data_IF_900070210137
#
_entry.id   IF_900070210137
#
_cell.length_a   1.000
_cell.length_b   1.000
_cell.length_c   1.000
_cell.angle_alpha   90.00
_cell.angle_beta   90.00
_cell.angle_gamma   90.00
#
_symmetry.space_group_name_H-M   'P 1'
#
loop_
_entity.id
_entity.type
_entity.pdbx_description
1 polymer ?
#
# COMPACT_ATOMS: atom_id res chain seq x y z
N UNK A 1 -63.60 -8.45 -32.07
CA UNK A 1 -62.95 -8.53 -30.43
C UNK A 1 -61.60 -7.89 -30.57
N UNK A 2 -61.92 -6.29 -30.39
CA UNK A 2 -60.50 -5.73 -30.10
C UNK A 2 -60.13 -6.07 -28.19
N UNK A 3 -59.68 -6.77 -28.28
CA UNK A 3 -58.87 -6.95 -26.96
C UNK A 3 -58.40 -5.72 -26.28
N UNK A 4 -58.89 -4.78 -25.78
CA UNK A 4 -58.09 -3.82 -24.62
C UNK A 4 -57.62 -3.76 -23.91
N UNK A 5 -55.94 -3.50 -24.80
CA UNK A 5 -55.02 -3.99 -23.54
C UNK A 5 -55.38 -2.54 -22.50
N UNK A 6 -54.86 -2.77 -20.88
CA UNK A 6 -54.65 -1.43 -20.65
C UNK A 6 -53.99 -0.23 -20.89
N UNK A 7 -54.15 0.24 -21.15
CA UNK A 7 -53.12 1.78 -21.81
C UNK A 7 -52.77 2.57 -20.56
N UNK A 8 -52.85 1.73 -19.11
CA UNK A 8 -52.84 2.48 -17.98
C UNK A 8 -51.34 2.13 -17.17
N UNK A 9 -51.01 1.29 -17.62
CA UNK A 9 -49.25 0.59 -17.33
C UNK A 9 -47.95 1.08 -17.23
N UNK A 10 -47.34 0.69 -17.15
CA UNK A 10 -45.39 0.68 -16.88
C UNK A 10 -44.73 0.26 -18.36
N UNK A 11 -45.54 0.11 -19.00
CA UNK A 11 -44.86 -0.94 -20.04
C UNK A 11 -45.79 -0.93 -21.18
N UNK A 12 -46.63 0.48 -21.71
CA UNK A 12 -47.38 0.16 -22.55
C UNK A 12 -46.66 0.42 -24.20
N UNK A 13 -45.14 0.99 -24.13
CA UNK A 13 -44.75 0.86 -24.84
C UNK A 13 -44.08 2.10 -25.71
N UNK A 14 -45.31 3.52 -26.19
CA UNK A 14 -45.97 4.55 -26.84
C UNK A 14 -45.89 5.51 -26.43
N UNK A 15 -46.85 5.65 -25.15
CA UNK A 15 -47.55 6.73 -24.29
C UNK A 15 -46.86 7.11 -23.10
N UNK A 16 -46.41 8.36 -22.48
CA UNK A 16 -46.40 9.17 -21.55
C UNK A 16 -47.58 9.53 -20.89
N UNK A 17 -48.18 8.10 -20.14
CA UNK A 17 -49.11 8.20 -18.95
C UNK A 17 -49.09 7.89 -17.62
N UNK A 18 -49.92 7.34 -16.44
CA UNK A 18 -49.73 6.65 -15.69
C UNK A 18 -49.07 7.22 -14.79
N UNK A 19 -48.23 8.28 -14.71
CA UNK A 19 -47.64 9.33 -14.14
C UNK A 19 -46.10 8.90 -14.13
N UNK A 20 -46.00 8.12 -14.99
CA UNK A 20 -44.26 7.82 -15.82
C UNK A 20 -43.39 9.46 -15.88
N UNK A 21 -42.38 9.47 -15.63
CA UNK A 21 -41.62 10.37 -16.08
C UNK A 21 -40.88 10.62 -17.39
N UNK A 22 -40.69 9.57 -18.43
CA UNK A 22 -41.02 9.64 -19.64
C UNK A 22 -41.11 7.99 -20.36
N UNK A 23 -41.49 8.50 -21.56
CA UNK A 23 -42.05 6.76 -21.82
C UNK A 23 -41.82 5.60 -21.55
N UNK A 24 -42.59 4.73 -20.69
CA UNK A 24 -41.95 3.56 -20.37
C UNK A 24 -41.05 3.66 -19.04
N UNK A 25 -40.58 5.03 -18.57
CA UNK A 25 -40.12 4.60 -17.32
C UNK A 25 -40.19 5.71 -16.08
N UNK A 26 -39.62 5.99 -15.18
CA UNK A 26 -39.18 6.27 -13.96
C UNK A 26 -40.56 6.70 -13.16
N UNK A 27 -40.70 7.90 -12.50
CA UNK A 27 -42.12 7.71 -11.05
C UNK A 27 -42.06 6.66 -11.10
N UNK A 28 -43.43 5.26 -11.56
CA UNK A 28 -44.07 4.74 -10.83
C UNK A 28 -43.39 3.22 -11.56
N UNK A 29 -43.30 3.71 -12.19
CA UNK A 29 -42.60 2.09 -13.60
C UNK A 29 -41.22 1.78 -12.70
N UNK A 30 -41.28 0.16 -12.49
CA UNK A 30 -40.22 -0.59 -11.82
C UNK A 30 -38.96 -0.25 -12.95
N UNK A 31 -39.10 0.15 -14.37
CA UNK A 31 -37.77 0.41 -14.76
C UNK A 31 -37.61 1.96 -14.85
N UNK A 32 -36.52 2.27 -14.77
CA UNK A 32 -35.63 3.36 -14.84
C UNK A 32 -35.12 3.98 -16.06
N UNK A 33 -35.38 5.23 -16.29
CA UNK A 33 -34.82 6.12 -17.44
C UNK A 33 -33.29 6.23 -17.66
N UNK A 34 -33.54 5.93 -18.76
CA UNK A 34 -31.74 6.02 -19.26
C UNK A 34 -31.30 7.74 -19.74
N UNK A 35 -30.13 8.04 -20.10
CA UNK A 35 -29.23 9.19 -20.23
C UNK A 35 -30.03 10.14 -20.89
N UNK A 36 -30.48 11.22 -20.57
CA UNK A 36 -31.04 12.41 -21.72
C UNK A 36 -32.93 11.98 -21.74
N UNK A 37 -32.93 11.47 -20.81
CA UNK A 37 -34.94 10.90 -21.00
C UNK A 37 -35.17 11.84 -19.84
N UNK A 38 -36.51 12.40 -19.70
CA UNK A 38 -37.32 13.42 -19.06
C UNK A 38 -37.31 12.85 -17.23
N UNK A 39 -37.15 13.28 -16.37
CA UNK A 39 -37.07 13.27 -15.30
C UNK A 39 -37.60 14.00 -14.13
N UNK A 40 -38.38 14.07 -13.27
CA UNK A 40 -38.93 14.72 -12.00
C UNK A 40 -38.48 14.19 -10.94
N UNK A 41 -37.32 13.44 -10.27
CA UNK A 41 -36.81 12.53 -9.36
C UNK A 41 -35.59 12.19 -9.37
N UNK A 42 -34.44 12.10 -8.91
CA UNK A 42 -33.24 11.41 -8.93
C UNK A 42 -33.72 9.78 -8.82
N UNK A 43 -34.68 9.39 -8.47
CA UNK A 43 -34.78 8.05 -8.64
C UNK A 43 -35.60 7.42 -10.13
N UNK A 44 -35.90 8.37 -10.34
CA UNK A 44 -36.37 7.65 -11.88
C UNK A 44 -34.89 7.81 -12.64
N UNK A 45 -33.67 8.51 -12.75
CA UNK A 45 -33.28 7.78 -13.14
C UNK A 45 -31.78 6.69 -13.20
N UNK A 46 -31.50 5.67 -14.27
CA UNK A 46 -30.72 5.12 -13.57
C UNK A 46 -29.07 5.77 -12.96
N UNK A 47 -28.59 6.66 -13.57
CA UNK A 47 -27.98 7.47 -13.36
C UNK A 47 -27.77 7.67 -11.66
N UNK A 48 -29.52 7.82 -11.01
CA UNK A 48 -29.83 8.83 -9.98
C UNK A 48 -29.35 10.17 -10.47
N UNK A 49 -29.31 10.64 -11.34
CA UNK A 49 -29.03 11.90 -11.26
C UNK A 49 -30.15 12.73 -12.16
N UNK A 50 -31.10 13.53 -11.33
CA UNK A 50 -31.82 14.17 -12.63
C UNK A 50 -31.72 15.67 -12.74
N UNK A 51 -31.45 16.45 -13.39
CA UNK A 51 -31.01 17.70 -13.60
C UNK A 51 -31.45 18.41 -14.70
N UNK A 52 -32.17 19.46 -14.74
CA UNK A 52 -32.90 20.14 -15.65
C UNK A 52 -34.41 19.35 -16.19
N UNK A 53 -34.63 18.63 -15.67
CA UNK A 53 -35.95 17.73 -15.62
C UNK A 53 -35.17 16.41 -17.10
N UNK A 54 -33.99 16.67 -17.13
CA UNK A 54 -32.89 14.93 -17.58
C UNK A 54 -32.40 14.66 -16.93
N UNK A 55 -32.52 13.16 -17.20
CA UNK A 55 -31.47 12.36 -16.43
C UNK A 55 -29.93 12.63 -17.39
N UNK A 56 -28.84 12.74 -16.52
CA UNK A 56 -27.79 13.21 -16.69
C UNK A 56 -26.94 11.84 -17.04
N UNK A 57 -25.88 11.70 -17.61
CA UNK A 57 -24.46 10.57 -17.14
C UNK A 57 -24.23 10.46 -16.19
N UNK A 58 -23.41 9.46 -15.50
CA UNK A 58 -22.81 8.97 -14.78
C UNK A 58 -21.46 10.07 -14.54
N UNK A 59 -20.96 10.65 -13.88
CA UNK A 59 -20.04 11.38 -13.57
C UNK A 59 -19.08 10.93 -12.23
N UNK A 60 -17.85 10.96 -12.27
CA UNK A 60 -17.58 10.28 -11.22
C UNK A 60 -16.48 11.77 -10.16
N UNK A 61 -17.57 12.53 -10.08
CA UNK A 61 -17.79 13.80 -9.13
C UNK A 61 -18.44 14.53 -9.14
N UNK A 62 -20.15 13.83 -9.23
CA UNK A 62 -20.98 14.44 -8.62
C UNK A 62 -21.54 13.89 -7.69
N UNK A 63 -20.67 13.13 -6.33
CA UNK A 63 -21.33 12.84 -5.27
C UNK A 63 -22.18 11.72 -4.99
N UNK A 64 -22.36 11.42 -6.21
CA UNK A 64 -23.60 10.23 -6.70
C UNK A 64 -22.70 8.65 -6.68
N UNK A 65 -23.39 7.53 -5.73
CA UNK A 65 -22.42 6.54 -6.39
C UNK A 65 -23.50 5.88 -7.73
N UNK A 66 -22.86 5.44 -8.85
CA UNK A 66 -23.30 5.57 -9.91
C UNK A 66 -22.61 4.66 -10.83
N UNK A 67 -22.71 4.29 -12.26
CA UNK A 67 -22.05 4.16 -13.62
C UNK A 67 -21.60 2.90 -12.83
N UNK A 68 -19.77 2.40 -12.62
CA UNK A 68 -19.56 1.46 -12.65
C UNK A 68 -18.17 1.30 -11.14
N UNK A 69 -18.69 2.83 -10.53
CA UNK A 69 -18.00 3.20 -9.40
C UNK A 69 -18.25 2.13 -8.30
N UNK A 70 -17.14 2.06 -7.46
CA UNK A 70 -17.15 1.01 -6.49
C UNK A 70 -17.24 1.63 -4.94
N UNK A 71 -16.67 2.93 -4.44
CA UNK A 71 -17.46 4.08 -3.41
C UNK A 71 -17.67 5.51 -4.59
N UNK A 72 -18.38 6.17 -3.56
CA UNK A 72 -18.86 7.91 -3.98
C UNK A 72 -17.90 8.27 -4.97
N UNK A 73 -17.72 8.33 -6.12
CA UNK A 73 -17.08 9.34 -7.16
C UNK A 73 -15.63 8.49 -7.05
N UNK A 74 -15.73 7.37 -7.19
CA UNK A 74 -14.13 6.55 -7.11
C UNK A 74 -14.30 5.03 -8.09
N UNK A 75 -12.93 4.27 -8.64
CA UNK A 75 -13.08 3.23 -8.69
C UNK A 75 -13.99 2.53 -9.83
N UNK A 76 -14.13 1.39 -10.10
CA UNK A 76 -14.36 0.73 -11.23
C UNK A 76 -13.26 1.39 -12.50
N UNK A 77 -14.32 1.75 -13.75
CA UNK A 77 -13.51 2.07 -14.73
C UNK A 77 -13.51 4.04 -14.66
N UNK A 78 -14.34 4.38 -13.79
CA UNK A 78 -14.01 5.81 -13.40
C UNK A 78 -12.66 6.11 -13.57
N UNK A 79 -12.30 7.66 -13.69
CA UNK A 79 -10.58 7.92 -13.53
C UNK A 79 -9.98 8.70 -12.06
N UNK A 80 -10.70 8.08 -10.97
CA UNK A 80 -10.42 8.53 -9.87
C UNK A 80 -10.36 6.94 -9.10
N UNK A 81 -9.09 6.86 -8.44
CA UNK A 81 -8.93 6.18 -7.80
C UNK A 81 -9.54 6.36 -6.46
N UNK A 82 -10.11 5.26 -5.39
CA UNK A 82 -10.30 5.24 -4.03
C UNK A 82 -9.85 5.25 -3.04
N UNK A 83 -9.68 6.29 -1.90
CA UNK A 83 -9.22 6.61 -0.80
C UNK A 83 -8.85 5.05 -0.12
N UNK A 84 -8.08 4.72 0.70
CA UNK A 84 -7.59 3.88 1.90
C UNK A 84 -9.14 3.87 2.73
N UNK A 85 -10.30 3.24 3.01
CA UNK A 85 -10.85 2.56 3.27
C UNK A 85 -12.53 3.01 3.14
N UNK A 86 -12.09 3.37 1.52
CA UNK A 86 -13.05 3.30 0.30
C UNK A 86 -13.50 2.02 0.24
N UNK A 87 -14.53 1.53 -0.27
CA UNK A 87 -14.90 0.76 -1.15
C UNK A 87 -14.28 0.01 -2.31
N UNK A 88 -14.23 -1.48 -2.29
CA UNK A 88 -13.34 -1.49 -3.87
C UNK A 88 -13.94 -3.24 -4.30
N UNK A 89 -13.76 -3.21 -5.40
CA UNK A 89 -14.35 -4.93 -5.82
C UNK A 89 -12.62 -5.42 -6.57
N UNK A 90 -11.77 -4.79 -7.04
CA UNK A 90 -10.69 -4.86 -7.47
C UNK A 90 -9.59 -4.14 -6.70
N UNK A 91 -7.89 -4.25 -7.15
CA UNK A 91 -7.43 -3.61 -6.79
C UNK A 91 -7.12 -2.63 -7.29
N UNK A 92 -6.98 -2.21 -8.75
CA UNK A 92 -7.19 -1.15 -9.79
C UNK A 92 -8.31 -0.40 -9.55
N UNK A 93 -9.25 -0.39 -8.48
CA UNK A 93 -10.19 0.57 -7.93
C UNK A 93 -9.33 1.57 -7.07
N UNK A 94 -8.59 1.44 -6.33
CA UNK A 94 -7.75 1.99 -5.13
C UNK A 94 -6.51 2.64 -5.57
N UNK A 95 -6.09 3.58 -4.82
CA UNK A 95 -5.05 4.54 -4.92
C UNK A 95 -3.94 4.24 -4.48
N UNK A 96 -3.46 3.51 -5.18
CA UNK A 96 -1.48 3.04 -4.72
C UNK A 96 -1.95 2.31 -3.27
N UNK A 97 -3.16 1.38 -3.32
CA UNK A 97 -2.97 0.44 -2.68
C UNK A 97 -4.41 -0.66 -2.53
N UNK A 98 -4.16 -2.29 -1.76
CA UNK A 98 -4.88 -3.34 -2.05
C UNK A 98 -6.50 -2.97 -1.92
N UNK A 99 -7.22 -3.73 -2.64
CA UNK A 99 -8.56 -4.08 -2.40
C UNK A 99 -8.82 -5.53 -1.89
N UNK A 100 -8.83 -5.32 0.14
CA UNK A 100 -8.49 -6.53 0.94
C UNK A 100 -9.87 -6.11 1.89
N UNK A 101 -11.19 -7.44 1.81
CA UNK A 101 -11.73 -7.51 2.27
C UNK A 101 -13.25 -6.44 1.84
N UNK A 102 -12.94 -5.84 0.75
CA UNK A 102 -14.39 -5.38 0.08
C UNK A 102 -14.04 -3.47 -0.05
N UNK A 103 -12.27 -3.38 0.84
CA UNK A 103 -12.10 -2.15 1.65
C UNK A 103 -10.48 -1.82 0.65
N UNK A 104 -10.35 -0.53 0.14
CA UNK A 104 -9.29 -0.13 -0.07
C UNK A 104 -8.12 -0.25 1.09
N UNK A 105 -6.91 -1.23 1.24
CA UNK A 105 -7.08 -1.04 2.71
C UNK A 105 -5.19 -0.91 2.67
N UNK A 106 -4.49 -0.66 3.16
CA UNK A 106 -2.62 -1.25 3.43
C UNK A 106 -2.54 -2.74 3.66
N UNK A 107 -3.45 -3.51 4.53
CA UNK A 107 -3.02 -4.53 4.47
C UNK A 107 -2.78 -5.73 3.27
N UNK A 108 -1.96 -6.25 3.81
CA UNK A 108 -0.83 -7.04 2.29
C UNK A 108 -0.04 -6.28 1.81
N UNK A 109 0.35 -5.18 2.29
CA UNK A 109 1.55 -4.55 1.22
C UNK A 109 2.68 -4.16 2.28
N UNK A 110 3.77 -4.13 1.48
CA UNK A 110 4.91 -3.86 1.69
C UNK A 110 4.66 -2.12 1.80
N UNK A 111 4.57 -1.84 3.27
CA UNK A 111 4.77 -0.56 3.69
C UNK A 111 5.99 0.65 3.58
N UNK A 112 6.96 -0.22 3.67
CA UNK A 112 8.79 0.16 4.00
C UNK A 112 8.64 0.93 2.74
N UNK A 113 8.62 2.24 2.62
CA UNK A 113 9.44 2.72 0.95
C UNK A 113 10.92 2.84 0.72
N UNK A 114 11.52 2.46 -0.28
CA UNK A 114 12.70 1.86 -0.95
C UNK A 114 13.24 0.92 0.32
N UNK A 115 12.64 0.06 0.30
CA UNK A 115 12.93 -1.11 1.12
C UNK A 115 14.24 -1.76 0.47
N UNK A 116 13.67 -1.86 -0.85
CA UNK A 116 15.11 -2.44 -1.98
C UNK A 116 15.77 -1.57 -2.15
N UNK A 117 16.17 -0.24 -1.96
CA UNK A 117 17.41 0.17 -2.34
C UNK A 117 16.87 0.81 -3.54
N UNK A 118 16.39 0.76 -4.65
CA UNK A 118 16.22 0.97 -5.89
C UNK A 118 15.83 2.37 -6.10
N UNK A 119 15.30 2.96 -5.48
CA UNK A 119 15.03 4.65 -5.02
C UNK A 119 16.12 5.38 -4.88
N UNK A 120 16.66 6.44 -6.41
CA UNK A 120 17.69 7.06 -5.67
C UNK A 120 19.28 6.42 -6.65
N UNK A 121 20.53 7.41 -6.92
CA UNK A 121 21.28 6.78 -7.09
C UNK A 121 22.50 6.06 -6.19
N UNK A 122 22.77 4.81 -6.64
CA UNK A 122 23.18 3.49 -6.38
C UNK A 122 24.62 3.20 -7.18
N UNK A 123 24.59 4.34 -8.05
CA UNK A 123 25.87 4.23 -8.42
C UNK A 123 27.77 4.34 -7.86
N UNK A 124 28.34 3.34 -8.07
CA UNK A 124 29.14 3.19 -7.78
C UNK A 124 30.43 4.69 -8.13
N UNK A 125 30.25 5.70 -8.32
CA UNK A 125 30.98 6.87 -8.66
C UNK A 125 31.09 7.66 -7.68
N UNK A 126 32.02 8.24 -7.51
CA UNK A 126 32.45 9.40 -6.35
C UNK A 126 31.78 10.88 -7.14
N UNK A 127 31.23 11.07 -5.44
CA UNK A 127 31.51 10.84 -4.60
C UNK A 127 30.87 9.43 -3.60
N UNK A 128 31.18 8.25 -3.17
CA UNK A 128 30.56 6.96 -2.73
C UNK A 128 29.18 7.51 -1.75
N UNK A 129 29.24 8.40 -1.51
CA UNK A 129 28.59 8.92 -0.11
C UNK A 129 26.91 9.48 -0.59
N UNK A 130 26.49 8.22 -1.54
CA UNK A 130 25.12 8.03 -1.71
C UNK A 130 24.23 7.79 -0.90
N UNK A 131 23.29 8.94 0.03
CA UNK A 131 22.37 8.52 1.12
C UNK A 131 21.08 7.55 0.46
N UNK A 132 20.69 6.65 1.82
CA UNK A 132 19.25 5.93 1.14
C UNK A 132 18.51 6.93 1.33
N UNK A 133 17.92 7.01 0.28
CA UNK A 133 16.53 7.59 -0.49
C UNK A 133 15.44 7.41 0.31
N UNK A 134 14.62 8.02 1.07
CA UNK A 134 13.66 8.14 1.43
C UNK A 134 13.60 7.41 3.24
N UNK A 135 14.58 7.49 3.17
CA UNK A 135 15.24 7.22 5.03
C UNK A 135 15.74 8.66 5.32
N UNK A 136 15.54 8.59 7.33
CA UNK A 136 16.49 9.23 7.64
C UNK A 136 17.82 8.49 8.27
N UNK A 137 18.92 9.00 8.42
CA UNK A 137 19.80 8.50 8.76
C UNK A 137 21.33 9.35 9.94
N UNK A 138 21.83 8.50 10.66
CA UNK A 138 22.58 9.30 11.20
C UNK A 138 24.05 8.46 10.98
N UNK A 139 25.31 9.31 10.71
CA UNK A 139 26.18 9.13 10.73
C UNK A 139 26.46 8.83 8.94
N UNK A 140 26.83 8.08 8.37
CA UNK A 140 27.36 7.15 7.02
C UNK A 140 26.62 6.42 6.32
N UNK A 141 25.33 5.41 6.63
CA UNK A 141 24.96 4.63 5.57
C UNK A 141 25.24 5.18 4.17
N UNK A 142 24.88 4.53 3.41
CA UNK A 142 24.69 4.22 1.84
C UNK A 142 23.91 3.67 1.31
N UNK A 143 23.54 3.93 0.14
CA UNK A 143 23.28 2.72 -0.89
C UNK A 143 23.99 2.87 -1.96
N UNK A 144 24.00 1.87 -2.54
CA UNK A 144 25.18 1.20 -3.35
C UNK A 144 24.81 0.19 -4.29
N UNK A 145 25.19 -0.17 -5.55
CA UNK A 145 24.83 -0.73 -6.64
C UNK A 145 25.82 -1.99 -6.28
N UNK A 146 24.88 -3.70 -6.39
CA UNK A 146 25.83 -5.08 -6.45
C UNK A 146 26.68 -4.75 -7.66
N UNK A 147 28.20 -4.83 -7.23
CA UNK A 147 29.21 -4.72 -8.55
C UNK A 147 30.40 -5.59 -7.74
N UNK A 148 31.48 -5.94 -8.81
CA UNK A 148 32.50 -6.95 -8.19
C UNK A 148 33.66 -6.15 -7.50
N UNK A 149 33.95 -4.67 -7.72
CA UNK A 149 34.29 -4.19 -6.98
C UNK A 149 34.05 -4.02 -5.75
N UNK A 150 32.73 -3.69 -5.04
CA UNK A 150 31.95 -4.00 -3.87
C UNK A 150 31.71 -5.16 -2.88
N UNK A 151 31.53 -4.99 -1.68
CA UNK A 151 31.11 -6.24 -1.04
C UNK A 151 29.79 -7.60 -1.80
N UNK A 152 28.79 -6.73 -2.17
CA UNK A 152 27.88 -7.35 -2.79
C UNK A 152 28.05 -7.14 -4.23
N UNK A 153 27.58 -8.55 -4.93
CA UNK A 153 27.77 -8.44 -6.47
C UNK A 153 26.64 -9.19 -6.89
N UNK A 154 26.11 -9.48 -8.35
CA UNK A 154 25.29 -10.48 -8.85
C UNK A 154 25.21 -11.26 -8.79
N UNK A 155 26.24 -11.99 -8.17
CA UNK A 155 26.68 -13.31 -7.89
C UNK A 155 26.90 -13.85 -6.17
N UNK A 156 26.80 -12.60 -5.81
CA UNK A 156 27.15 -13.05 -4.32
C UNK A 156 25.31 -13.33 -3.87
N UNK A 157 25.48 -14.88 -2.81
CA UNK A 157 24.35 -15.64 -2.27
C UNK A 157 23.23 -14.14 -2.03
N UNK A 158 22.21 -14.20 -2.11
CA UNK A 158 21.52 -12.98 -2.01
C UNK A 158 19.43 -12.93 -2.24
N UNK A 159 18.80 -11.82 -2.47
CA UNK A 159 17.78 -12.11 -2.82
C UNK A 159 17.65 -12.21 -4.64
N UNK A 160 17.07 -13.39 -5.05
CA UNK A 160 16.59 -13.34 -6.27
C UNK A 160 15.80 -12.59 -7.32
N UNK A 161 15.55 -11.31 -6.46
CA UNK A 161 14.67 -10.07 -7.07
C UNK A 161 15.24 -8.78 -6.70
N UNK A 162 16.83 -9.28 -6.55
CA UNK A 162 17.58 -8.24 -5.50
C UNK A 162 17.81 -6.35 -6.33
N UNK A 163 17.46 -6.18 -7.49
CA UNK A 163 17.21 -5.06 -8.00
C UNK A 163 19.02 -4.85 -8.16
N UNK A 164 19.61 -3.67 -8.52
CA UNK A 164 20.81 -3.04 -8.77
C UNK A 164 21.59 -2.71 -7.57
N UNK A 165 20.73 -1.71 -6.62
CA UNK A 165 21.21 -1.27 -5.34
C UNK A 165 20.98 -2.34 -4.11
N UNK A 166 21.66 -2.09 -2.87
CA UNK A 166 21.61 -2.53 -1.51
C UNK A 166 22.14 -1.48 -0.69
N UNK A 167 21.61 -1.33 0.57
CA UNK A 167 22.01 -0.64 1.63
C UNK A 167 23.21 -1.00 2.45
N UNK A 168 24.41 -0.31 2.88
CA UNK A 168 25.69 -0.92 3.71
C UNK A 168 25.59 0.56 4.68
N UNK A 169 26.55 -0.06 5.86
CA UNK A 169 26.60 0.70 6.99
C UNK A 169 27.81 1.33 6.89
N UNK A 170 28.80 1.85 5.34
CA UNK A 170 29.76 2.43 5.53
C UNK A 170 30.25 3.76 6.29
N UNK A 171 31.23 3.81 6.33
CA UNK A 171 32.67 3.62 6.65
C UNK A 171 33.13 3.57 8.32
N UNK A 172 34.13 2.64 8.71
CA UNK A 172 34.88 2.88 10.27
C UNK A 172 33.75 3.73 11.20
N UNK A 173 32.56 3.01 11.49
CA UNK A 173 31.36 3.81 12.20
C UNK A 173 30.25 3.15 12.34
N UNK A 174 29.48 2.64 13.87
CA UNK A 174 28.15 2.14 13.17
C UNK A 174 27.36 3.10 12.95
N UNK A 175 26.41 2.66 12.26
CA UNK A 175 25.41 4.28 11.20
C UNK A 175 24.21 3.07 11.38
N UNK A 176 23.21 4.49 11.38
CA UNK A 176 22.05 3.77 11.31
C UNK A 176 21.05 4.64 10.24
N UNK A 177 19.82 3.78 9.89
CA UNK A 177 18.70 4.67 9.37
C UNK A 177 17.89 4.08 9.50
N UNK A 178 16.50 4.86 9.61
CA UNK A 178 14.96 4.76 10.05
C UNK A 178 14.01 5.58 9.44
N UNK A 179 12.82 4.62 9.18
CA UNK A 179 11.98 5.22 8.13
C UNK A 179 10.55 5.16 9.40
N UNK A 180 9.70 6.32 9.18
CA UNK A 180 8.28 6.42 10.07
C UNK A 180 7.10 5.62 9.05
N UNK A 181 6.56 4.73 9.42
CA UNK A 181 5.25 4.50 8.30
C UNK A 181 4.00 4.99 9.12
N UNK A 182 2.80 5.88 8.68
CA UNK A 182 1.90 6.27 9.68
C UNK A 182 0.89 5.32 9.23
N UNK A 183 0.23 5.58 10.23
CA UNK A 183 -1.27 4.71 9.71
C UNK A 183 -2.39 5.45 9.69
N UNK A 184 -2.83 6.24 8.54
CA UNK A 184 -4.06 7.10 8.85
C UNK A 184 -5.48 6.43 8.53
N UNK A 185 -5.37 5.35 8.26
CA UNK A 185 -6.05 4.76 7.58
C UNK A 185 -7.55 4.11 8.97
N UNK A 186 -8.93 5.14 9.41
CA UNK A 186 -9.59 4.49 9.59
C UNK A 186 -10.17 3.11 10.49
N UNK A 187 -9.92 1.87 9.12
CA UNK A 187 -10.70 0.79 9.18
C UNK A 187 -9.40 -0.35 9.75
N UNK A 188 -8.22 0.13 9.56
CA UNK A 188 -6.64 -0.47 9.63
C UNK A 188 -6.49 -0.44 11.27
N UNK A 189 -6.89 1.03 11.97
CA UNK A 189 -6.82 1.37 13.08
C UNK A 189 -7.53 0.60 14.00
N UNK A 190 -9.09 0.73 13.07
CA UNK A 190 -10.42 -0.04 13.95
C UNK A 190 -9.37 -1.65 14.31
N UNK A 191 -9.15 -2.03 13.55
CA UNK A 191 -8.51 -3.50 13.35
C UNK A 191 -7.53 -3.37 14.44
N UNK A 192 -6.11 -2.56 14.25
CA UNK A 192 -5.38 -2.46 15.00
C UNK A 192 -6.01 -2.68 16.43
N UNK A 193 -6.66 -1.58 16.83
CA UNK A 193 -7.54 -1.74 18.37
C UNK A 193 -7.90 -2.47 18.80
N UNK A 194 -8.80 -3.40 17.72
CA UNK A 194 -9.28 -4.20 18.37
C UNK A 194 -8.49 -5.58 18.68
N UNK A 195 -7.02 -5.69 18.33
CA UNK A 195 -5.76 -6.98 18.66
C UNK A 195 -6.04 -7.80 17.40
N UNK A 196 -6.38 -7.18 16.38
CA UNK A 196 -6.67 -8.35 15.07
C UNK A 196 -5.53 -8.19 14.03
N UNK A 197 -4.69 -7.19 14.25
CA UNK A 197 -3.35 -6.74 13.38
C UNK A 197 -1.97 -7.93 13.61
N UNK A 198 -1.66 -8.31 12.61
CA UNK A 198 -0.14 -8.52 13.19
C UNK A 198 0.85 -8.22 12.13
N UNK A 199 1.89 -7.51 12.32
CA UNK A 199 2.96 -7.51 11.40
C UNK A 199 3.88 -8.31 11.02
N UNK A 200 4.01 -8.29 9.87
CA UNK A 200 5.67 -9.28 9.45
C UNK A 200 6.89 -8.17 8.98
N UNK A 201 8.19 -8.55 9.38
CA UNK A 201 8.78 -8.07 9.51
C UNK A 201 9.80 -8.61 8.60
N UNK A 202 10.34 -8.64 7.13
CA UNK A 202 10.82 -9.83 6.41
C UNK A 202 12.36 -8.30 5.98
N UNK A 203 13.35 -9.36 5.31
CA UNK A 203 14.86 -8.61 4.80
C UNK A 203 15.43 -9.48 4.37
N UNK A 204 16.81 -9.04 3.94
CA UNK A 204 18.06 -9.89 3.39
C UNK A 204 18.97 -9.13 3.96
N UNK A 205 19.70 -9.40 5.11
CA UNK A 205 20.77 -9.18 5.99
C UNK A 205 21.77 -9.76 5.36
N UNK A 206 23.06 -9.68 6.05
CA UNK A 206 24.48 -9.48 5.69
C UNK A 206 25.27 -8.89 5.78
N UNK A 207 26.73 -9.05 5.03
CA UNK A 207 27.77 -8.51 5.30
C UNK A 207 28.71 -9.42 4.41
N UNK A 208 30.41 -8.83 4.34
CA UNK A 208 31.26 -9.56 4.28
C UNK A 208 31.80 -10.92 4.11
N UNK A 209 32.68 -11.41 3.62
CA UNK A 209 33.48 -12.73 4.23
C UNK A 209 33.23 -12.95 5.27
N UNK A 210 34.37 -13.33 6.65
CA UNK A 210 34.10 -13.88 7.82
C UNK A 210 34.14 -12.57 8.77
N UNK A 211 33.76 -11.73 8.46
CA UNK A 211 34.02 -10.13 9.20
C UNK A 211 32.52 -10.62 9.93
N UNK A 212 32.16 -9.70 11.29
CA UNK A 212 31.12 -9.90 11.93
C UNK A 212 30.41 -8.50 12.25
N UNK A 213 30.70 -7.40 11.34
CA UNK A 213 29.62 -6.44 11.32
C UNK A 213 29.14 -6.69 10.77
N UNK A 214 27.67 -6.19 10.87
CA UNK A 214 26.26 -6.55 11.16
C UNK A 214 25.26 -5.38 10.50
N UNK A 215 24.28 -6.32 9.81
CA UNK A 215 23.31 -4.87 10.13
C UNK A 215 21.97 -5.67 10.89
N UNK A 216 21.03 -5.05 11.48
CA UNK A 216 20.10 -5.51 12.25
C UNK A 216 18.50 -4.38 11.97
N UNK A 217 17.66 -5.15 11.63
CA UNK A 217 16.07 -4.18 11.45
C UNK A 217 15.21 -4.59 12.18
N UNK A 218 14.45 -2.92 13.29
CA UNK A 218 13.76 -3.13 14.51
C UNK A 218 12.87 -2.56 13.96
N UNK A 219 11.63 -3.24 14.14
CA UNK A 219 9.94 -2.23 13.93
C UNK A 219 9.58 -2.45 15.13
N UNK A 220 9.29 -0.70 15.45
CA UNK A 220 8.95 -0.56 16.81
C UNK A 220 7.76 -0.28 16.89
N UNK A 221 6.65 0.04 17.54
CA UNK A 221 5.77 0.71 17.84
C UNK A 221 5.36 1.93 18.13
N UNK A 222 4.47 3.07 17.78
CA UNK A 222 3.87 3.98 18.72
C UNK A 222 2.80 4.48 19.01
N UNK A 223 2.55 4.82 20.06
CA UNK A 223 1.21 5.51 20.02
C UNK A 223 0.90 6.91 19.41
N UNK A 224 -0.12 7.59 19.50
CA UNK A 224 -0.56 8.71 18.90
C UNK A 224 0.75 9.56 19.36
N UNK A 225 0.74 9.66 20.54
CA UNK A 225 2.10 10.52 21.22
C UNK A 225 3.30 10.57 20.58
N UNK A 226 3.48 9.71 20.30
CA UNK A 226 4.95 8.79 20.01
C UNK A 226 5.60 7.97 20.43
N UNK A 227 4.74 7.69 21.64
CA UNK A 227 5.39 6.78 22.84
C UNK A 227 5.81 5.65 22.50
N UNK A 228 6.67 4.77 22.49
CA UNK A 228 6.82 3.49 22.51
C UNK A 228 6.07 2.71 22.92
N UNK A 229 5.31 1.48 22.33
CA UNK A 229 4.04 0.69 22.87
C UNK A 229 4.36 -0.63 22.44
N UNK A 230 4.72 -1.44 23.18
CA UNK A 230 4.30 -2.95 23.21
C UNK A 230 6.12 -4.09 22.92
N UNK A 231 6.42 -4.83 22.10
CA UNK A 231 7.54 -5.49 22.22
C UNK A 231 7.86 -5.57 20.65
N UNK A 232 9.14 -4.87 20.38
CA UNK A 232 9.58 -4.59 18.89
C UNK A 232 9.22 -6.01 18.31
N UNK A 233 9.37 -6.30 17.36
CA UNK A 233 9.84 -6.91 16.27
C UNK A 233 11.12 -6.77 15.50
N UNK A 234 12.34 -8.11 15.58
CA UNK A 234 13.69 -7.39 15.02
C UNK A 234 13.66 -9.01 13.83
N UNK A 235 14.65 -8.40 13.44
CA UNK A 235 15.13 -9.50 12.51
C UNK A 235 16.93 -9.01 12.50
N UNK A 236 17.88 -10.09 12.18
CA UNK A 236 19.41 -10.22 12.70
C UNK A 236 19.42 -9.69 14.57
N UNK A 237 20.15 -9.38 14.48
CA UNK A 237 21.78 -9.00 14.05
C UNK A 237 22.15 -10.60 12.75
N UNK A 238 22.37 -10.47 11.47
CA UNK A 238 22.94 -11.10 10.82
C UNK A 238 24.56 -11.34 10.96
N UNK A 239 25.39 -12.05 11.49
CA UNK A 239 26.62 -12.27 11.28
C UNK A 239 27.71 -13.35 10.57
N UNK A 240 28.71 -13.11 10.72
CA UNK A 240 30.02 -14.52 9.90
C UNK A 240 29.06 -16.08 10.00
N UNK A 241 28.86 -16.27 11.03
CA UNK A 241 28.34 -17.89 11.17
C UNK A 241 27.16 -18.03 10.45
N UNK A 242 26.38 -17.09 10.55
CA UNK A 242 25.18 -17.11 9.62
C UNK A 242 24.95 -16.99 7.99
N UNK A 243 26.05 -17.06 7.83
CA UNK A 243 26.93 -16.57 6.16
C UNK A 243 27.41 -17.43 5.82
N UNK A 244 27.71 -18.61 7.23
CA UNK A 244 29.21 -19.62 6.75
C UNK A 244 29.99 -19.00 6.29
N UNK A 245 30.60 -17.78 6.97
CA UNK A 245 31.73 -17.19 6.13
C UNK A 245 31.89 -16.63 4.98
N UNK A 246 31.11 -16.47 4.08
CA UNK A 246 31.26 -15.81 3.03
C UNK A 246 30.09 -15.11 2.71
N UNK A 247 30.66 -14.11 2.04
CA UNK A 247 29.97 -12.90 1.75
C UNK A 247 28.24 -13.00 0.89
N UNK A 248 27.71 -12.37 1.63
CA UNK A 248 26.23 -12.38 1.08
C UNK A 248 24.98 -12.21 2.26
N UNK A 249 23.66 -12.26 1.45
CA UNK A 249 22.82 -11.80 2.53
C UNK A 249 21.98 -13.04 2.37
N UNK A 250 21.32 -13.36 3.74
CA UNK A 250 20.48 -14.24 4.24
C UNK A 250 18.93 -13.52 4.71
N UNK A 251 18.23 -14.32 4.14
CA UNK A 251 16.82 -13.94 4.42
C UNK A 251 16.64 -14.06 5.74
N UNK A 252 15.84 -13.24 6.23
CA UNK A 252 15.34 -13.31 7.64
C UNK A 252 14.11 -12.32 7.67
N UNK A 253 13.05 -12.86 8.58
CA UNK A 253 11.71 -12.71 8.66
C UNK A 253 11.27 -12.84 10.20
N UNK A 254 10.63 -12.49 10.72
CA UNK A 254 9.99 -12.43 12.06
C UNK A 254 8.11 -11.59 12.09
N UNK A 255 7.72 -12.43 12.91
CA UNK A 255 6.51 -11.58 12.70
C UNK A 255 5.87 -11.99 14.45
N UNK A 256 4.87 -10.62 14.90
CA UNK A 256 4.33 -10.32 15.91
C UNK A 256 3.11 -9.87 15.84
N UNK A 257 2.09 -9.74 16.89
CA UNK A 257 0.99 -8.67 16.69
C UNK A 257 1.20 -7.22 17.05
N UNK A 258 0.81 -6.49 16.36
CA UNK A 258 0.71 -5.08 16.10
C UNK A 258 -0.15 -4.65 17.51
N UNK A 259 0.61 -3.89 18.78
CA UNK A 259 -0.16 -3.52 19.81
C UNK A 259 -1.69 -2.84 19.70
N UNK A 260 -2.41 -3.03 20.53
CA UNK A 260 -3.63 -2.02 20.49
C UNK A 260 -3.26 -0.41 20.99
N UNK A 261 -3.62 0.61 19.62
CA UNK A 261 -3.41 1.58 19.92
C UNK A 261 -1.91 2.46 19.13
N UNK A 262 -1.40 1.69 18.82
CA UNK A 262 -0.76 1.33 17.57
C UNK A 262 -1.07 2.65 16.17
N UNK A 263 -0.43 4.01 16.06
CA UNK A 263 -0.24 4.79 15.03
C UNK A 263 0.46 5.24 14.01
N UNK A 264 1.70 5.00 14.52
CA UNK A 264 3.17 4.71 13.75
C UNK A 264 3.79 3.62 14.10
N UNK A 265 4.48 2.96 13.26
CA UNK A 265 5.94 2.36 13.59
C UNK A 265 6.85 2.90 12.72
N UNK A 266 7.93 3.05 13.65
CA UNK A 266 9.25 3.14 13.20
C UNK A 266 10.16 1.85 12.89
N UNK A 267 10.95 1.70 11.24
CA UNK A 267 11.42 0.86 10.88
C UNK A 267 13.33 1.48 11.23
N UNK A 268 13.67 0.54 11.95
CA UNK A 268 15.12 1.04 12.54
C UNK A 268 15.85 -0.15 12.02
N UNK A 269 17.17 -0.13 10.87
CA UNK A 269 18.08 -0.24 10.64
C UNK A 269 19.80 0.18 11.48
N UNK A 270 20.10 -1.18 12.56
CA UNK A 270 21.15 -0.94 12.91
C UNK A 270 22.56 -0.92 12.42
N UNK A 271 23.83 -0.90 11.74
CA UNK A 271 24.99 -1.42 10.97
C UNK A 271 25.75 -1.28 12.12
N UNK A 272 26.01 -2.25 12.42
CA UNK A 272 27.23 -2.36 13.67
C UNK A 272 28.70 -2.49 13.20
N UNK A 273 29.27 -2.19 13.06
CA UNK A 273 30.45 -1.95 13.22
C UNK A 273 31.48 -2.65 14.31
N UNK A 274 32.23 -3.94 13.79
CA UNK A 274 33.03 -4.65 15.27
C UNK A 274 34.22 -4.44 14.95
N UNK A 275 35.09 -4.33 13.42
CA UNK A 275 36.32 -3.74 13.10
C UNK A 275 36.47 -3.45 11.23
N UNK A 276 37.60 -2.59 11.60
CA UNK A 276 37.76 -1.90 9.87
C UNK A 276 36.49 -1.22 9.30
N UNK A 277 36.19 -1.49 8.08
CA UNK A 277 34.80 -1.02 7.58
C UNK A 277 33.49 -1.37 7.70
N UNK A 278 32.55 -0.81 7.82
CA UNK A 278 31.46 -0.93 8.03
C UNK A 278 30.61 -2.33 6.86
N UNK A 279 31.07 -3.31 6.89
CA UNK A 279 30.15 -4.36 5.65
C UNK A 279 28.87 -4.91 5.84
N UNK A 280 28.16 -4.19 7.01
CA UNK A 280 26.71 -4.66 7.31
C UNK A 280 25.74 -4.03 6.16
N UNK A 281 25.68 -4.83 5.45
CA UNK A 281 24.16 -5.04 4.50
C UNK A 281 23.13 -5.35 4.69
N UNK A 282 22.02 -4.61 4.32
CA UNK A 282 20.42 -5.01 4.31
C UNK A 282 20.07 -4.57 2.99
N UNK A 283 18.78 -5.14 2.44
CA UNK A 283 17.97 -5.57 1.05
C UNK A 283 16.49 -5.62 1.14
N UNK A 284 15.93 -5.25 0.08
CA UNK A 284 14.44 -5.61 0.44
C UNK A 284 13.71 -5.74 1.60
N UNK A 285 13.91 -4.53 2.62
CA UNK A 285 13.29 -4.52 3.53
C UNK A 285 11.61 -4.45 3.44
N UNK A 286 11.27 -5.23 4.19
CA UNK A 286 9.16 -5.14 4.55
C UNK A 286 8.70 -5.23 5.56
N UNK A 287 7.55 -4.60 5.44
CA UNK A 287 6.77 -4.67 6.32
C UNK A 287 5.57 -4.88 6.04
N UNK A 288 4.66 -6.30 6.35
CA UNK A 288 3.47 -6.23 6.08
C UNK A 288 2.37 -6.71 7.20
N UNK A 289 1.62 -5.98 6.89
CA UNK A 289 0.62 -6.10 7.85
C UNK A 289 -0.46 -6.83 7.54
N UNK A 290 -1.29 -7.70 8.10
CA UNK A 290 -2.41 -8.64 8.10
C UNK A 290 -3.21 -8.66 8.84
N UNK A 291 -4.45 -8.83 8.86
CA UNK A 291 -5.40 -8.78 9.94
C UNK A 291 -6.22 -10.66 9.99
N UNK A 292 -6.59 -10.86 11.16
CA UNK A 292 -7.11 -12.58 11.50
C UNK A 292 -8.20 -12.39 11.99
#
# INVERSE_FOLDING_TARGET
MEAGFPLNGSGDQIYLNGGEADVDCGGPCSTKCDNGKTCSSTTDCVSKVCSGNQCQAPMNHDNVMNGDETDVDCGGSSGNKCAVGKTCKVNTDCDNVLCTGGFCSILGMNLVVNGDAETGDCSNKLPYDKQPTGWKYTGLPIQVAYAADWDLSATTPGPSDRGQCYFTGYYKASNSMSQTININDATTLSLIDSGKVSANLSGWLGGYLGQDDNAKVTLNFNNQDGTKIGSAITIGPVLSSDRKSITGLVARQSAGKVPAGTRSMNVLVDFTLTYGDNDGCVDNIAVVLSSG
#
